data_IF_300647448880
#
_entry.id   IF_300647448880
#
_cell.length_a   1.000
_cell.length_b   1.000
_cell.length_c   1.000
_cell.angle_alpha   90.00
_cell.angle_beta   90.00
_cell.angle_gamma   90.00
#
_symmetry.space_group_name_H-M   'P 1'
#
loop_
_entity.id
_entity.type
_entity.pdbx_description
1 polymer ?
#
# COMPACT_ATOMS: atom_id res chain seq x y z
N UNK A 1 -0.92 -5.59 23.20
CA UNK A 1 0.26 -5.43 22.81
C UNK A 1 0.95 -4.05 23.64
N UNK A 2 2.60 -4.47 24.36
CA UNK A 2 2.70 -3.58 24.61
C UNK A 2 3.08 -2.29 23.64
N UNK A 3 3.66 -0.95 24.24
CA UNK A 3 4.37 -0.12 23.39
C UNK A 3 5.88 -0.40 22.85
N UNK A 4 5.75 -0.40 21.68
CA UNK A 4 7.33 -0.44 20.73
C UNK A 4 8.14 0.95 20.49
N UNK A 5 8.77 1.10 20.40
CA UNK A 5 9.82 2.13 19.84
C UNK A 5 10.69 2.31 18.69
N UNK A 6 9.66 3.51 17.53
CA UNK A 6 10.16 3.59 16.43
C UNK A 6 11.12 4.85 15.76
N UNK A 7 12.25 4.20 15.25
CA UNK A 7 12.95 5.27 14.85
C UNK A 7 12.44 5.97 13.24
N UNK A 8 11.79 6.98 12.91
CA UNK A 8 11.83 7.28 11.70
C UNK A 8 12.80 8.36 10.79
N UNK A 9 13.44 8.10 10.24
CA UNK A 9 14.15 8.77 9.38
C UNK A 9 13.42 9.42 7.93
N UNK A 10 13.36 10.99 7.95
CA UNK A 10 12.68 12.06 7.28
C UNK A 10 10.95 12.05 7.38
N UNK A 11 10.65 13.32 7.91
CA UNK A 11 9.51 14.03 8.17
C UNK A 11 8.73 14.59 6.60
N UNK A 12 8.94 13.95 5.52
CA UNK A 12 8.20 13.84 4.44
C UNK A 12 6.65 13.23 4.85
N UNK A 13 5.80 13.28 3.51
CA UNK A 13 4.65 13.10 3.80
C UNK A 13 4.49 11.73 4.11
N UNK A 14 5.31 10.25 3.76
CA UNK A 14 5.11 9.26 4.53
C UNK A 14 5.74 9.02 5.71
N UNK A 15 6.93 9.38 6.01
CA UNK A 15 7.23 9.33 7.07
C UNK A 15 6.43 10.11 8.23
N UNK A 16 5.81 10.97 8.08
CA UNK A 16 5.00 11.57 8.90
C UNK A 16 3.51 11.26 9.31
N UNK A 17 2.67 10.32 8.19
CA UNK A 17 2.00 9.79 8.09
C UNK A 17 2.19 8.50 8.88
N UNK A 18 3.49 7.79 8.97
CA UNK A 18 3.94 6.91 9.59
C UNK A 18 3.91 6.75 10.98
N UNK A 19 4.27 7.96 10.97
CA UNK A 19 4.52 8.74 13.25
C UNK A 19 3.12 8.88 13.51
N UNK A 20 2.15 9.36 12.84
CA UNK A 20 0.79 9.49 13.27
C UNK A 20 -0.13 8.54 13.81
N UNK A 21 -0.09 7.23 12.77
CA UNK A 21 -0.43 6.10 12.91
C UNK A 21 0.02 5.38 13.84
N UNK A 22 1.42 5.01 14.01
CA UNK A 22 1.93 4.95 15.30
C UNK A 22 1.77 5.10 16.55
N UNK A 23 1.64 6.63 16.72
CA UNK A 23 1.09 7.57 17.94
C UNK A 23 0.01 7.23 18.26
N UNK A 24 -1.08 7.10 17.54
CA UNK A 24 -2.34 6.73 17.12
C UNK A 24 -2.70 5.05 17.54
N UNK A 25 -1.80 4.22 17.69
CA UNK A 25 -1.58 2.95 18.38
C UNK A 25 -1.06 2.64 19.14
N UNK A 26 -0.53 3.96 19.75
CA UNK A 26 0.01 3.86 21.39
C UNK A 26 1.46 3.57 21.44
N UNK A 27 2.39 3.72 20.05
CA UNK A 27 3.76 3.33 20.05
C UNK A 27 4.42 4.37 20.54
N UNK A 28 5.77 4.76 20.61
CA UNK A 28 6.74 5.90 20.64
C UNK A 28 7.64 6.01 19.80
N UNK A 29 7.59 7.16 18.88
CA UNK A 29 8.08 7.29 17.40
C UNK A 29 9.41 8.33 17.77
N UNK A 30 10.13 7.98 17.32
CA UNK A 30 11.15 9.28 17.39
C UNK A 30 12.01 9.55 15.68
N UNK A 31 11.38 11.15 15.20
CA UNK A 31 11.76 11.80 14.10
C UNK A 31 13.24 12.46 13.27
N UNK A 32 13.92 11.64 12.83
CA UNK A 32 15.23 12.14 12.37
C UNK A 32 15.00 13.09 10.89
N UNK A 33 15.64 14.57 11.08
CA UNK A 33 14.63 15.22 9.99
C UNK A 33 15.79 16.20 9.50
N UNK A 34 16.41 16.88 8.68
CA UNK A 34 17.65 17.72 8.58
C UNK A 34 17.08 18.67 8.20
N UNK A 35 15.92 19.84 8.41
CA UNK A 35 15.41 20.45 8.01
C UNK A 35 14.86 21.14 9.04
N UNK A 36 15.87 22.03 9.73
CA UNK A 36 15.86 23.20 11.15
C UNK A 36 14.11 23.44 11.08
N UNK A 37 13.35 23.88 9.93
CA UNK A 37 12.03 24.51 10.15
C UNK A 37 11.19 23.41 10.33
N UNK A 38 11.17 22.67 9.61
CA UNK A 38 10.12 21.03 9.84
C UNK A 38 10.46 20.76 11.07
N UNK A 39 11.61 20.71 11.55
CA UNK A 39 11.87 19.98 12.97
C UNK A 39 11.11 20.76 14.02
N UNK A 40 11.39 22.59 13.98
CA UNK A 40 11.04 23.43 15.06
C UNK A 40 9.40 22.91 15.15
N UNK A 41 8.58 23.65 13.83
CA UNK A 41 7.36 23.08 13.38
C UNK A 41 6.66 21.57 14.39
N UNK A 42 7.42 20.72 14.04
CA UNK A 42 7.23 18.99 14.97
C UNK A 42 6.86 18.52 15.96
N UNK A 43 8.29 19.82 16.40
CA UNK A 43 8.02 19.86 18.18
C UNK A 43 7.05 20.34 18.54
N UNK A 44 6.43 21.44 18.01
CA UNK A 44 5.81 22.29 18.33
C UNK A 44 3.85 21.56 18.03
N UNK A 45 4.40 20.60 17.44
CA UNK A 45 3.20 19.26 17.07
C UNK A 45 2.92 18.48 18.34
N UNK A 46 4.27 18.61 19.13
CA UNK A 46 4.47 17.26 20.04
C UNK A 46 4.78 16.30 19.62
N UNK A 47 5.71 16.16 18.71
CA UNK A 47 6.48 15.13 18.38
C UNK A 47 8.16 15.14 18.78
N UNK A 48 8.23 13.88 19.04
CA UNK A 48 9.79 13.42 19.23
C UNK A 48 10.88 13.59 18.01
N UNK A 49 11.39 14.81 17.64
CA UNK A 49 12.16 15.03 16.16
C UNK A 49 13.45 15.69 16.68
N UNK A 50 14.51 15.00 16.35
CA UNK A 50 15.58 14.76 16.09
C UNK A 50 16.43 15.94 14.80
N UNK A 51 17.05 16.92 15.35
CA UNK A 51 17.47 17.70 13.85
C UNK A 51 19.00 17.25 13.60
N UNK A 52 18.86 16.19 12.51
CA UNK A 52 19.99 15.53 11.87
C UNK A 52 20.06 14.64 10.62
N UNK A 53 20.91 14.45 9.73
CA UNK A 53 21.05 13.96 8.82
C UNK A 53 21.22 12.29 9.26
N UNK A 54 19.87 11.47 8.44
CA UNK A 54 19.25 10.44 8.45
C UNK A 54 20.52 9.24 7.85
N UNK A 55 21.10 9.66 6.97
CA UNK A 55 22.13 9.04 6.19
C UNK A 55 23.85 9.34 7.22
N UNK A 56 23.53 9.90 8.64
CA UNK A 56 24.75 10.04 9.06
C UNK A 56 24.61 8.79 10.20
N UNK A 57 25.44 8.13 10.52
CA UNK A 57 25.70 6.66 11.52
C UNK A 57 25.57 7.27 12.78
N UNK A 58 26.40 8.31 13.33
CA UNK A 58 26.51 9.22 14.53
C UNK A 58 25.07 9.83 15.01
N UNK A 59 24.16 10.27 14.15
CA UNK A 59 22.85 10.56 14.26
C UNK A 59 21.85 9.91 14.49
N UNK A 60 22.44 8.56 14.24
CA UNK A 60 21.43 7.63 14.56
C UNK A 60 21.56 6.72 15.47
N UNK A 61 22.77 6.79 15.93
CA UNK A 61 23.00 5.38 16.73
C UNK A 61 22.63 6.79 18.06
N UNK A 62 22.76 7.78 17.95
CA UNK A 62 22.53 8.61 19.27
C UNK A 62 21.05 8.30 19.50
N UNK A 63 20.13 7.54 19.05
CA UNK A 63 18.33 7.75 19.46
C UNK A 63 18.02 6.21 19.68
N UNK A 64 19.59 5.41 20.26
CA UNK A 64 19.15 4.52 21.07
C UNK A 64 19.12 3.48 20.48
N UNK A 65 19.44 2.78 19.52
CA UNK A 65 18.98 2.16 18.22
C UNK A 65 19.21 0.69 19.32
N UNK A 66 19.25 -0.37 20.42
CA UNK A 66 19.70 -1.03 20.69
C UNK A 66 18.32 -1.19 21.99
N UNK A 67 17.31 -0.20 22.02
CA UNK A 67 15.78 -0.14 22.60
C UNK A 67 15.25 -0.22 21.79
N UNK A 68 15.44 0.29 20.14
CA UNK A 68 14.37 0.42 19.19
C UNK A 68 13.64 -0.98 18.74
N UNK A 69 12.29 -0.95 18.41
CA UNK A 69 12.20 -2.11 17.93
C UNK A 69 11.93 -2.13 16.30
N UNK A 70 12.74 -0.71 15.94
CA UNK A 70 12.45 -0.53 14.01
C UNK A 70 13.29 0.62 13.80
N UNK A 71 13.18 0.75 12.55
CA UNK A 71 14.15 1.70 11.92
C UNK A 71 13.46 1.71 10.11
N UNK A 72 12.32 3.19 10.38
CA UNK A 72 11.81 3.32 8.87
C UNK A 72 12.65 4.35 8.21
N UNK A 73 13.21 3.98 7.20
CA UNK A 73 13.92 5.09 6.79
C UNK A 73 13.16 5.01 5.24
N UNK A 74 12.01 6.40 4.96
CA UNK A 74 11.26 6.89 4.47
C UNK A 74 11.74 8.22 4.15
N UNK A 75 12.28 8.87 4.17
CA UNK A 75 13.02 10.14 3.29
C UNK A 75 12.93 10.23 1.92
N UNK A 76 13.49 11.24 0.92
CA UNK A 76 13.37 10.90 -0.97
C UNK A 76 14.55 10.41 -1.03
N UNK A 77 15.47 10.63 0.02
CA UNK A 77 16.70 9.60 -0.31
C UNK A 77 17.20 8.29 -0.39
N UNK A 78 17.10 7.87 -1.06
CA UNK A 78 17.45 6.25 -1.43
C UNK A 78 18.46 5.66 -0.94
N UNK A 79 19.39 6.56 -1.00
CA UNK A 79 21.01 6.25 0.29
C UNK A 79 21.24 6.69 1.76
N UNK A 80 20.13 7.61 1.63
CA UNK A 80 19.94 8.16 3.12
C UNK A 80 19.07 6.44 3.80
N UNK A 81 18.17 6.21 3.07
CA UNK A 81 17.07 5.32 3.39
C UNK A 81 17.83 3.73 3.69
N UNK A 82 19.26 3.60 2.78
CA UNK A 82 19.85 2.38 2.70
C UNK A 82 20.71 2.57 3.97
N UNK A 83 21.20 3.39 4.17
CA UNK A 83 22.59 3.85 5.26
C UNK A 83 21.74 3.75 6.81
N UNK A 84 20.66 4.27 6.82
CA UNK A 84 19.71 3.92 8.05
C UNK A 84 19.16 2.89 8.04
N UNK A 85 19.03 1.83 6.90
CA UNK A 85 18.19 0.96 7.12
C UNK A 85 19.37 -0.31 7.63
N UNK A 86 20.91 -0.04 7.40
CA UNK A 86 22.11 -1.05 7.22
C UNK A 86 22.73 -0.69 8.87
N UNK A 87 22.39 0.42 9.43
CA UNK A 87 22.68 0.99 10.54
C UNK A 87 21.55 0.54 12.01
N UNK A 88 20.50 0.36 11.39
CA UNK A 88 19.25 -0.33 12.03
C UNK A 88 19.01 -1.78 12.69
N UNK A 89 19.71 -2.61 11.30
CA UNK A 89 19.79 -3.55 10.98
C UNK A 89 20.59 -4.23 12.03
N UNK A 90 22.08 -3.82 12.05
CA UNK A 90 23.29 -3.95 12.73
C UNK A 90 22.69 -3.76 14.19
N UNK A 91 21.85 -2.86 14.82
CA UNK A 91 21.18 -2.78 16.32
C UNK A 91 20.23 -3.91 16.39
N UNK A 92 19.76 -4.88 15.44
CA UNK A 92 18.21 -5.78 15.47
C UNK A 92 17.15 -4.96 15.56
N UNK A 93 17.67 -3.79 14.61
CA UNK A 93 15.91 -3.53 14.89
C UNK A 93 14.83 -3.92 13.43
N UNK A 94 14.15 -4.30 13.40
CA UNK A 94 13.20 -4.79 11.81
C UNK A 94 13.48 -2.90 10.87
N UNK A 95 13.56 -3.31 10.08
CA UNK A 95 13.72 -2.32 8.97
C UNK A 95 12.81 -1.99 7.80
N UNK A 96 12.51 -0.69 7.32
CA UNK A 96 11.86 -0.76 6.26
C UNK A 96 12.51 0.62 5.48
N UNK A 97 12.33 -0.23 4.30
CA UNK A 97 12.59 1.31 3.00
C UNK A 97 12.07 1.59 2.06
N UNK A 98 12.09 2.71 1.88
CA UNK A 98 11.08 3.24 1.50
C UNK A 98 12.04 3.62 -0.07
N UNK A 99 11.19 3.19 -1.68
CA UNK A 99 11.63 3.20 -2.77
C UNK A 99 10.86 4.10 -3.58
N UNK A 100 11.72 5.00 -4.22
CA UNK A 100 10.32 6.15 -4.48
C UNK A 100 10.43 5.98 -6.39
N UNK A 101 11.44 5.34 -6.83
CA UNK A 101 11.76 4.87 -8.32
C UNK A 101 12.12 3.58 -8.75
N UNK A 102 10.87 3.08 -9.72
CA UNK A 102 10.95 1.88 -9.95
C UNK A 102 12.23 1.23 -10.95
N UNK A 103 12.77 1.97 -11.63
CA UNK A 103 13.95 1.50 -12.22
C UNK A 103 15.29 1.19 -11.34
N UNK A 104 14.95 1.62 -9.86
CA UNK A 104 16.33 1.10 -8.80
C UNK A 104 15.81 -0.01 -8.36
N UNK A 105 14.51 -0.60 -8.62
CA UNK A 105 13.77 -1.28 -8.15
C UNK A 105 14.90 -2.90 -8.25
N UNK A 106 15.53 -3.35 -9.57
CA UNK A 106 16.61 -4.31 -9.80
C UNK A 106 17.50 -4.19 -8.30
N UNK A 107 18.24 -2.78 -8.25
CA UNK A 107 19.28 -2.77 -7.59
C UNK A 107 18.94 -3.24 -6.12
N UNK A 108 17.64 -2.40 -5.82
CA UNK A 108 17.13 -2.91 -4.84
C UNK A 108 16.91 -4.20 -4.52
N UNK A 109 16.37 -5.16 -5.05
CA UNK A 109 16.14 -6.40 -4.94
C UNK A 109 17.28 -7.04 -4.67
N UNK A 110 18.58 -6.72 -5.14
CA UNK A 110 19.96 -7.56 -5.02
C UNK A 110 20.51 -7.59 -3.76
N UNK A 111 19.93 -6.00 -3.10
CA UNK A 111 21.13 -5.81 -1.54
C UNK A 111 19.96 -5.33 -0.65
N UNK A 112 18.68 -5.63 -1.18
CA UNK A 112 17.90 -5.73 -0.03
C UNK A 112 17.46 -7.03 1.00
N UNK A 113 18.52 -7.94 0.60
CA UNK A 113 18.87 -9.02 1.84
C UNK A 113 19.25 -8.35 3.07
N UNK A 114 19.39 -7.50 3.37
CA UNK A 114 19.53 -6.72 4.53
C UNK A 114 18.75 -5.88 5.31
N UNK A 115 17.69 -5.76 4.30
CA UNK A 115 16.45 -5.13 4.72
C UNK A 115 15.17 -5.89 4.92
N UNK A 116 14.58 -6.17 6.05
CA UNK A 116 13.02 -6.83 6.13
C UNK A 116 12.42 -6.06 5.27
N UNK A 117 11.99 -5.51 5.64
CA UNK A 117 10.48 -4.99 4.07
C UNK A 117 10.82 -3.71 3.22
N UNK A 118 10.62 -3.84 2.07
CA UNK A 118 10.63 -2.86 1.15
C UNK A 118 9.26 -1.92 0.64
N UNK A 119 9.27 -1.00 0.70
CA UNK A 119 7.95 0.33 0.37
C UNK A 119 8.05 0.59 -0.63
N UNK A 120 6.98 0.90 -1.50
CA UNK A 120 6.72 1.42 -3.07
C UNK A 120 5.48 2.71 -2.69
N UNK A 121 5.18 3.76 -2.18
CA UNK A 121 4.36 4.44 -1.30
C UNK A 121 4.08 5.43 -2.94
N UNK A 122 4.73 6.04 -3.52
CA UNK A 122 4.36 6.57 -5.13
C UNK A 122 3.45 5.10 -6.01
N UNK A 123 3.84 3.53 -5.67
CA UNK A 123 2.57 2.78 -6.84
C UNK A 123 1.38 3.05 -5.96
N UNK A 124 1.19 3.07 -4.75
CA UNK A 124 -0.35 2.72 -4.45
C UNK A 124 -0.72 3.73 -4.81
N UNK A 125 -0.32 4.92 -4.51
CA UNK A 125 -0.84 6.64 -4.99
C UNK A 125 -1.37 6.77 -6.52
N UNK A 126 -0.67 6.12 -7.32
CA UNK A 126 -0.65 6.09 -8.55
C UNK A 126 -1.50 4.88 -9.01
N UNK A 127 -1.63 4.14 -8.54
CA UNK A 127 -3.19 3.15 -8.49
C UNK A 127 -4.02 3.96 -8.36
N UNK A 128 -4.18 4.66 -7.28
CA UNK A 128 -5.58 5.13 -6.72
C UNK A 128 -5.54 6.24 -7.94
N UNK A 129 -5.08 6.98 -8.03
CA UNK A 129 -5.00 8.05 -9.10
C UNK A 129 -5.49 7.37 -10.68
N UNK A 130 -4.93 6.12 -11.17
CA UNK A 130 -5.29 5.61 -12.25
C UNK A 130 -6.65 5.50 -12.18
N UNK A 131 -7.45 4.76 -11.43
CA UNK A 131 -8.26 4.12 -10.79
C UNK A 131 -9.48 5.11 -10.68
N UNK A 132 -9.05 6.32 -10.44
CA UNK A 132 -10.15 7.46 -10.43
C UNK A 132 -10.24 8.56 -11.62
N UNK A 133 -8.91 8.48 -12.42
CA UNK A 133 -9.58 8.85 -14.28
C UNK A 133 -9.95 8.15 -15.00
N UNK A 134 -9.28 6.72 -14.62
CA UNK A 134 -10.13 5.74 -15.65
C UNK A 134 -11.27 5.68 -15.49
N UNK A 135 -12.18 6.20 -14.08
CA UNK A 135 -13.30 5.52 -13.35
C UNK A 135 -13.41 3.80 -13.96
N UNK A 136 -14.72 3.71 -13.96
CA UNK A 136 -15.36 2.41 -14.36
C UNK A 136 -15.43 1.16 -13.19
N UNK A 137 -15.63 0.05 -13.95
CA UNK A 137 -15.98 -1.20 -12.72
C UNK A 137 -15.36 -1.65 -12.64
N UNK A 138 -13.57 -1.53 -12.79
CA UNK A 138 -12.48 -2.40 -12.24
C UNK A 138 -11.70 -1.21 -11.48
N UNK A 139 -11.65 -1.49 -9.70
CA UNK A 139 -10.37 -0.92 -9.22
C UNK A 139 -9.51 -1.84 -8.65
N UNK A 140 -8.23 -1.40 -8.76
CA UNK A 140 -6.99 -2.03 -8.42
C UNK A 140 -7.37 -1.48 -6.60
N UNK A 141 -7.04 -2.23 -5.51
CA UNK A 141 -7.27 -2.02 -4.31
C UNK A 141 -5.53 -1.99 -3.90
N UNK A 142 -5.32 -2.67 -4.19
CA UNK A 142 -3.75 -3.49 -3.75
C UNK A 142 -3.14 -4.26 -4.40
N UNK A 143 -1.59 -4.64 -4.27
CA UNK A 143 -1.08 -5.16 -4.78
C UNK A 143 -0.59 -6.36 -3.30
N UNK A 144 -0.81 -7.12 -3.49
CA UNK A 144 -0.81 -8.22 -2.05
C UNK A 144 0.59 -8.79 -2.39
N UNK A 145 0.99 -9.40 -3.11
CA UNK A 145 2.62 -9.78 -3.79
C UNK A 145 2.82 -9.62 -4.95
N UNK A 146 4.01 -10.15 -5.76
CA UNK A 146 4.38 -9.89 -6.37
C UNK A 146 3.54 -10.43 -7.69
N UNK A 147 2.86 -11.29 -7.28
CA UNK A 147 1.69 -11.76 -8.53
C UNK A 147 0.53 -11.86 -8.28
N UNK A 148 -0.07 -11.38 -7.47
CA UNK A 148 -1.34 -11.37 -6.27
C UNK A 148 -1.64 -9.77 -6.46
N UNK A 149 -2.81 -9.59 -7.10
CA UNK A 149 -3.83 -8.46 -6.82
C UNK A 149 -5.16 -8.53 -6.33
N UNK A 150 -5.68 -7.92 -5.02
CA UNK A 150 -6.65 -7.09 -4.94
C UNK A 150 -7.11 -6.03 -5.65
N UNK A 151 -8.54 -6.62 -6.38
CA UNK A 151 -9.19 -5.55 -6.90
C UNK A 151 -11.13 -5.58 -6.42
N UNK A 152 -11.43 -4.48 -6.33
CA UNK A 152 -12.72 -4.18 -6.79
C UNK A 152 -13.51 -4.27 -7.90
N UNK A 153 -14.46 -5.09 -8.25
CA UNK A 153 -15.24 -4.87 -9.35
C UNK A 153 -17.04 -4.28 -9.19
N UNK A 154 -17.38 -4.19 -10.19
CA UNK A 154 -18.74 -3.92 -9.95
C UNK A 154 -19.51 -4.39 -11.40
N UNK A 155 -20.50 -4.83 -10.84
CA UNK A 155 -21.53 -5.73 -11.79
C UNK A 155 -22.23 -4.68 -12.77
N UNK A 156 -21.89 -5.26 -14.15
CA UNK A 156 -22.76 -4.52 -14.99
C UNK A 156 -23.59 -4.71 -15.60
N UNK A 157 -24.79 -4.01 -16.81
CA UNK A 157 -26.02 -4.52 -16.90
C UNK A 157 -25.01 -5.64 -18.46
N UNK A 158 -23.36 -5.64 -18.50
CA UNK A 158 -23.27 -6.55 -19.39
C UNK A 158 -22.77 -7.57 -18.66
N UNK A 159 -22.60 -7.90 -17.45
CA UNK A 159 -21.98 -8.76 -16.51
C UNK A 159 -22.89 -10.21 -16.57
N UNK A 160 -22.15 -11.47 -17.49
CA UNK A 160 -22.89 -12.80 -17.35
C UNK A 160 -23.27 -13.13 -16.44
N UNK A 161 -23.04 -12.43 -15.43
CA UNK A 161 -23.35 -13.67 -14.00
C UNK A 161 -24.28 -12.43 -13.43
N UNK A 162 -24.78 -11.42 -14.00
CA UNK A 162 -26.60 -10.62 -13.38
C UNK A 162 -27.71 -11.71 -12.79
N UNK A 163 -28.02 -12.13 -12.07
CA UNK A 163 -28.96 -13.12 -11.38
C UNK A 163 -28.14 -14.01 -11.08
N UNK A 164 -27.46 -14.15 -11.37
CA UNK A 164 -26.65 -15.30 -10.40
C UNK A 164 -26.41 -15.29 -9.10
N UNK A 165 -26.66 -16.00 -7.93
CA UNK A 165 -25.88 -16.43 -6.97
C UNK A 165 -24.54 -16.20 -7.03
N UNK A 166 -23.44 -16.09 -5.84
CA UNK A 166 -22.63 -15.84 -5.45
C UNK A 166 -21.92 -17.67 -5.42
N UNK A 167 -22.25 -18.16 -5.03
CA UNK A 167 -22.20 -19.51 -5.25
C UNK A 167 -22.13 -20.80 -6.58
N UNK A 168 -22.63 -19.80 -7.56
CA UNK A 168 -22.87 -20.27 -9.11
C UNK A 168 -21.66 -19.72 -9.91
N UNK A 169 -20.43 -18.93 -9.60
CA UNK A 169 -19.57 -18.38 -9.81
C UNK A 169 -18.16 -18.82 -9.96
N UNK A 170 -18.12 -19.61 -10.79
CA UNK A 170 -17.06 -19.85 -11.62
C UNK A 170 -16.24 -19.11 -11.87
N UNK A 171 -15.06 -18.96 -10.65
CA UNK A 171 -13.62 -18.21 -10.96
C UNK A 171 -12.83 -19.30 -11.06
N UNK A 172 -11.56 -18.58 -12.24
CA UNK A 172 -10.53 -19.12 -11.76
C UNK A 172 -9.80 -19.77 -10.34
N UNK A 173 -9.01 -21.32 -10.81
CA UNK A 173 -8.42 -21.61 -9.32
C UNK A 173 -7.45 -20.58 -8.82
N UNK A 174 -7.07 -19.88 -9.32
CA UNK A 174 -6.30 -18.77 -8.78
C UNK A 174 -7.03 -17.10 -8.46
N UNK A 175 -8.02 -17.36 -8.15
CA UNK A 175 -8.75 -16.28 -8.13
C UNK A 175 -10.27 -16.46 -7.21
N UNK A 176 -10.11 -15.57 -6.07
CA UNK A 176 -11.34 -15.77 -4.85
C UNK A 176 -11.84 -14.81 -4.34
N UNK A 177 -12.86 -14.65 -4.44
CA UNK A 177 -13.95 -13.83 -3.59
C UNK A 177 -14.00 -13.43 -2.17
N UNK A 178 -13.34 -12.09 -1.72
CA UNK A 178 -13.61 -11.91 -0.33
C UNK A 178 -14.17 -11.41 0.35
N UNK A 179 -14.96 -10.03 -0.46
CA UNK A 179 -16.16 -9.48 0.08
C UNK A 179 -17.25 -8.89 -0.97
N UNK A 180 -18.31 -8.82 -0.72
CA UNK A 180 -19.73 -8.71 -1.76
C UNK A 180 -20.24 -7.85 -0.87
N UNK A 181 -20.89 -6.67 -1.59
CA UNK A 181 -21.81 -5.38 -1.00
C UNK A 181 -22.90 -5.31 -2.47
N UNK A 182 -23.82 -5.17 -1.77
CA UNK A 182 -24.87 -4.38 -2.63
C UNK A 182 -24.39 -2.97 -3.12
N UNK A 183 -25.32 -2.83 -5.03
CA UNK A 183 -24.60 -1.25 -5.39
C UNK A 183 -23.94 0.08 -3.79
N UNK A 184 -25.10 0.09 -3.01
CA UNK A 184 -24.64 1.54 -2.08
C UNK A 184 -24.45 0.84 -0.78
N UNK A 185 -24.48 0.08 -0.06
CA UNK A 185 -24.21 -1.05 0.98
C UNK A 185 -23.16 -1.25 1.24
N UNK A 186 -22.87 -1.31 2.68
CA UNK A 186 -20.98 -1.87 3.02
C UNK A 186 -20.82 -3.41 2.68
N UNK A 187 -19.43 -3.36 2.21
CA UNK A 187 -18.81 -4.90 2.00
C UNK A 187 -18.98 -5.50 2.99
N UNK A 188 -19.61 -6.62 2.95
CA UNK A 188 -19.67 -7.84 3.74
C UNK A 188 -19.07 -9.40 3.52
N UNK A 189 -18.41 -9.88 4.23
CA UNK A 189 -17.82 -11.66 3.79
C UNK A 189 -19.00 -11.85 3.05
N UNK A 190 -18.89 -13.30 1.60
CA UNK A 190 -19.08 -13.57 0.84
C UNK A 190 -20.49 -14.62 1.12
N UNK A 191 -21.73 -14.61 1.63
CA UNK A 191 -22.63 -15.61 1.58
C UNK A 191 -23.04 -16.02 0.33
N UNK A 192 -23.38 -17.59 0.00
CA UNK A 192 -23.52 -17.73 -1.27
C UNK A 192 -24.37 -17.59 -1.48
N UNK A 193 -25.81 -17.99 -1.04
CA UNK A 193 -27.24 -17.66 -1.33
C UNK A 193 -27.79 -16.08 -2.04
N UNK A 194 -26.29 -15.41 -2.20
CA UNK A 194 -26.93 -13.65 -2.51
C UNK A 194 -26.94 -13.40 -4.12
N UNK A 195 -27.90 -13.19 -4.47
CA UNK A 195 -28.25 -13.22 -6.13
C UNK A 195 -27.53 -11.74 -6.45
N UNK A 196 -26.83 -11.79 -7.56
CA UNK A 196 -26.09 -10.42 -8.23
C UNK A 196 -26.62 -10.37 -9.07
N UNK A 197 -26.94 -8.49 -8.63
CA UNK A 197 -27.58 -7.26 -9.70
C UNK A 197 -26.53 -6.67 -10.25
N UNK A 198 -26.94 -5.43 -11.17
CA UNK A 198 -26.12 -4.11 -11.29
C UNK A 198 -25.74 -3.19 -10.19
N UNK A 199 -24.62 -2.85 -10.16
CA UNK A 199 -24.31 -1.90 -9.35
C UNK A 199 -23.87 -2.45 -7.97
N UNK A 200 -23.77 -4.20 -7.71
CA UNK A 200 -23.47 -5.01 -7.00
C UNK A 200 -21.65 -4.69 -7.00
N UNK A 201 -21.09 -5.06 -5.89
CA UNK A 201 -19.52 -4.95 -5.87
C UNK A 201 -19.05 -6.41 -5.01
N UNK A 202 -18.23 -6.93 -5.77
CA UNK A 202 -17.29 -7.58 -5.59
C UNK A 202 -15.51 -7.07 -5.09
N UNK A 203 -15.18 -7.77 -3.94
CA UNK A 203 -14.02 -7.35 -3.29
C UNK A 203 -13.20 -9.12 -4.30
N UNK A 204 -12.27 -8.90 -4.84
CA UNK A 204 -12.02 -10.48 -5.53
C UNK A 204 -10.21 -9.77 -5.43
N UNK A 205 -9.39 -11.24 -4.83
CA UNK A 205 -7.84 -11.38 -5.10
C UNK A 205 -8.08 -12.48 -6.20
N UNK A 206 -6.83 -11.91 -7.15
CA UNK A 206 -6.61 -12.78 -7.73
C UNK A 206 -4.90 -12.73 -8.47
N UNK A 207 -4.71 -13.82 -9.44
CA UNK A 207 -3.14 -13.94 -10.03
C UNK A 207 -3.27 -12.90 -11.22
N UNK A 208 -2.32 -11.86 -11.27
CA UNK A 208 -2.31 -10.78 -12.71
C UNK A 208 -2.64 -11.71 -13.91
N UNK A 209 -2.19 -12.93 -14.08
CA UNK A 209 -2.44 -13.78 -15.14
C UNK A 209 -4.27 -14.66 -16.01
N UNK A 210 -4.99 -14.13 -14.39
CA UNK A 210 -6.00 -14.74 -14.76
C UNK A 210 -7.19 -13.47 -14.02
N UNK A 211 -6.41 -12.36 -13.62
CA UNK A 211 -7.68 -11.07 -14.00
C UNK A 211 -8.45 -10.59 -14.58
N UNK A 212 -7.81 -10.88 -16.26
CA UNK A 212 -8.79 -10.46 -17.09
C UNK A 212 -9.96 -11.40 -17.41
N UNK A 213 -9.72 -12.64 -16.99
CA UNK A 213 -10.72 -13.63 -17.15
C UNK A 213 -11.64 -13.06 -16.19
N UNK A 214 -11.57 -12.64 -15.14
CA UNK A 214 -11.72 -12.63 -14.03
C UNK A 214 -12.78 -11.20 -14.13
N UNK A 215 -12.40 -10.28 -14.27
CA UNK A 215 -13.08 -8.93 -15.13
C UNK A 215 -14.42 -9.67 -16.17
N UNK A 216 -13.61 -9.78 -16.82
CA UNK A 216 -14.90 -10.47 -17.93
C UNK A 216 -15.88 -11.26 -17.38
N UNK A 217 -15.95 -12.62 -16.36
CA UNK A 217 -16.85 -13.07 -15.92
C UNK A 217 -17.46 -11.69 -15.18
N UNK A 218 -17.42 -11.35 -14.21
CA UNK A 218 -17.82 -10.71 -12.93
C UNK A 218 -18.52 -8.96 -14.05
N UNK A 219 -17.38 -8.40 -14.70
CA UNK A 219 -18.10 -7.23 -15.42
C UNK A 219 -18.84 -7.67 -16.44
N UNK A 220 -18.21 -8.26 -17.70
CA UNK A 220 -18.42 -8.51 -18.70
C UNK A 220 -18.06 -7.80 -19.92
N UNK A 221 -18.17 -8.03 -20.79
CA UNK A 221 -17.08 -7.26 -22.13
C UNK A 221 -17.11 -5.49 -22.16
N UNK A 222 -16.40 -4.65 -22.53
CA UNK A 222 -16.28 -3.45 -22.38
C UNK A 222 -16.37 -3.37 -24.38
N UNK A 223 -17.77 -3.44 -24.24
CA UNK A 223 -17.95 -2.41 -26.15
C UNK A 223 -17.44 -1.35 -26.29
N UNK A 224 -15.91 -2.00 -27.26
CA UNK A 224 -14.88 -0.40 -27.50
C UNK A 224 -15.36 0.29 -28.48
N UNK A 225 -16.51 0.18 -29.32
CA UNK A 225 -17.50 1.10 -30.10
C UNK A 225 -18.01 2.35 -30.08
N UNK A 226 -17.89 2.95 -28.23
CA UNK A 226 -18.21 4.44 -28.53
C UNK A 226 -17.38 5.72 -28.08
N UNK A 227 -16.36 5.08 -28.72
CA UNK A 227 -15.60 6.71 -28.80
C UNK A 227 -14.86 6.79 -30.52
N UNK A 228 -15.57 6.70 -31.63
CA UNK A 228 -15.33 6.69 -32.41
C UNK A 228 -16.35 7.55 -33.44
N UNK A 229 -17.48 7.89 -32.97
CA UNK A 229 -18.46 8.35 -33.85
C UNK A 229 -18.89 10.12 -32.96
N UNK A 230 -17.97 10.86 -32.98
CA UNK A 230 -17.75 11.99 -32.36
C UNK A 230 -16.53 12.77 -32.54
N UNK A 231 -16.01 12.79 -33.91
CA UNK A 231 -15.59 13.97 -34.56
C UNK A 231 -15.64 14.58 -35.79
#
# INVERSE_FOLDING_TARGET
>A
MGSMRFVIVGAGRVGMRTARVLREEGHETVIVEPDETTVSRLRDEGFEVVHGDGGDEETLLAQDLDDADGVAALSGDLVVNFVACMVGSAHGCRTVLRVDDDYREYVVRRYASDVDEVIYPERLGAIAAKNALVGGNVRAVADIAQNLQLVQLTVTDHSPMQGYSLSEIELPADARILAFGKADDRLVLPDGDVSMEVGDRLVVIADFSVLRDVEQIIVGERNRTAAAEGA
#
